data_IF_114822947115
#
_entry.id   IF_114822947115
#
_cell.length_a   1.000
_cell.length_b   1.000
_cell.length_c   1.000
_cell.angle_alpha   90.00
_cell.angle_beta   90.00
_cell.angle_gamma   90.00
#
_symmetry.space_group_name_H-M   'P 1'
#
loop_
_entity.id
_entity.type
_entity.pdbx_description
1 polymer ?
#
# COMPACT_ATOMS: atom_id res chain seq x y z
N UNK A 1 14.01 13.16 27.15
CA UNK A 1 12.77 12.00 26.19
C UNK A 1 12.01 11.86 26.71
N UNK A 2 11.65 11.29 28.00
CA UNK A 2 10.19 11.10 28.91
C UNK A 2 9.10 12.09 28.46
N UNK A 3 9.83 13.47 28.51
CA UNK A 3 8.29 14.46 28.78
C UNK A 3 7.92 14.67 27.28
N UNK A 4 8.61 14.19 26.20
CA UNK A 4 8.33 14.44 24.62
C UNK A 4 6.95 13.06 24.67
N UNK A 5 7.40 11.97 25.52
CA UNK A 5 6.62 10.58 25.33
C UNK A 5 5.09 10.98 26.08
N UNK A 6 5.25 11.41 27.39
CA UNK A 6 4.22 11.78 27.80
C UNK A 6 3.15 12.73 26.70
N UNK A 7 3.96 13.65 26.45
CA UNK A 7 2.74 14.65 25.85
C UNK A 7 2.39 13.85 24.00
N UNK A 8 3.05 12.65 23.78
CA UNK A 8 2.53 11.75 22.33
C UNK A 8 1.61 10.66 23.16
N UNK A 9 1.57 10.24 24.19
CA UNK A 9 0.64 9.96 24.87
C UNK A 9 -0.70 10.59 25.68
N UNK A 10 -0.52 11.59 26.02
CA UNK A 10 -1.36 12.16 26.17
C UNK A 10 -2.30 12.66 24.76
N UNK A 11 -1.81 12.63 23.58
CA UNK A 11 -2.43 13.07 22.32
C UNK A 11 -3.31 11.36 21.91
N UNK A 12 -2.83 10.37 21.73
CA UNK A 12 -3.54 9.46 21.52
C UNK A 12 -4.97 9.49 22.10
N UNK A 13 -5.64 9.45 20.83
CA UNK A 13 -7.32 9.22 20.65
C UNK A 13 -7.40 7.71 20.28
N UNK A 14 -8.58 7.39 20.97
CA UNK A 14 -9.28 6.24 20.84
C UNK A 14 -10.50 6.28 19.32
N UNK A 15 -10.45 5.49 18.71
CA UNK A 15 -11.70 5.13 16.93
C UNK A 15 -12.62 4.53 17.73
N UNK A 16 -14.20 5.12 17.68
CA UNK A 16 -15.05 4.63 18.28
C UNK A 16 -16.12 4.43 16.77
N UNK A 17 -16.46 3.32 16.82
CA UNK A 17 -18.11 2.96 16.48
C UNK A 17 -19.73 3.44 17.36
N UNK A 18 -19.71 4.15 16.32
CA UNK A 18 -21.40 4.62 17.19
C UNK A 18 -22.60 3.90 16.32
N UNK A 19 -23.12 2.67 16.68
CA UNK A 19 -24.23 2.19 15.85
C UNK A 19 -25.54 2.75 16.46
N UNK A 20 -26.12 3.53 15.30
CA UNK A 20 -27.36 3.96 15.56
C UNK A 20 -28.79 3.55 15.71
N UNK A 21 -28.23 2.39 15.22
CA UNK A 21 -29.46 1.05 15.16
C UNK A 21 -29.76 0.50 16.65
N UNK A 22 -28.66 0.19 17.19
CA UNK A 22 -28.56 -0.84 18.29
C UNK A 22 -28.24 0.22 19.44
N UNK A 23 -27.89 1.56 19.07
CA UNK A 23 -27.69 2.54 20.17
C UNK A 23 -26.13 2.59 20.65
N UNK A 24 -25.34 1.32 19.90
CA UNK A 24 -24.46 0.65 20.93
C UNK A 24 -23.07 1.21 20.51
N UNK A 25 -22.22 1.93 21.54
CA UNK A 25 -20.49 2.19 21.06
C UNK A 25 -19.46 1.01 21.25
N UNK A 26 -18.40 1.07 20.26
CA UNK A 26 -17.64 0.20 20.60
C UNK A 26 -16.29 0.50 19.98
N UNK A 27 -15.27 0.39 20.87
CA UNK A 27 -13.85 0.79 20.23
C UNK A 27 -13.73 -0.27 19.01
N UNK A 28 -13.06 0.64 18.44
CA UNK A 28 -12.32 -0.26 16.94
C UNK A 28 -10.99 -0.67 16.95
N UNK A 29 -9.92 0.21 17.91
CA UNK A 29 -8.71 0.36 18.38
C UNK A 29 -8.53 -0.66 19.30
N UNK A 30 -7.07 -1.53 19.35
CA UNK A 30 -6.61 -1.83 20.36
C UNK A 30 -5.53 -1.30 20.65
N UNK A 31 -4.78 -1.14 21.87
CA UNK A 31 -3.71 -0.08 22.45
C UNK A 31 -2.14 -0.60 20.98
N UNK A 32 -2.24 -2.15 20.41
CA UNK A 32 -1.34 -2.16 19.33
C UNK A 32 -1.41 -1.84 17.69
N UNK A 33 -2.26 -1.86 17.73
CA UNK A 33 -2.44 -1.52 16.19
C UNK A 33 -3.31 0.00 16.10
N UNK A 34 -2.73 1.04 15.34
CA UNK A 34 -2.93 1.75 14.32
C UNK A 34 -3.83 1.69 13.26
N UNK A 35 -5.15 2.31 13.11
CA UNK A 35 -6.10 2.73 12.09
C UNK A 35 -5.66 3.30 11.61
N UNK A 36 -5.89 3.39 10.07
CA UNK A 36 -6.07 3.88 8.87
C UNK A 36 -7.34 3.87 8.19
N UNK A 37 -8.44 4.43 7.96
CA UNK A 37 -9.28 4.72 7.37
C UNK A 37 -8.91 5.62 5.84
N UNK A 38 -9.74 4.76 4.92
CA UNK A 38 -10.23 4.89 4.07
C UNK A 38 -11.11 6.27 3.16
N UNK A 39 -11.20 7.66 3.51
CA UNK A 39 -12.14 8.31 3.30
C UNK A 39 -12.81 8.53 1.85
N UNK A 40 -11.85 7.74 0.67
CA UNK A 40 -12.76 7.94 -0.76
C UNK A 40 -13.59 7.00 -1.19
N UNK A 41 -13.66 5.72 0.28
CA UNK A 41 -14.75 4.58 -0.10
C UNK A 41 -15.59 4.46 1.19
N UNK A 42 -16.74 4.31 0.54
CA UNK A 42 -18.10 3.19 1.78
C UNK A 42 -17.35 1.82 1.41
N UNK A 43 -16.81 1.75 2.92
CA UNK A 43 -16.17 0.02 2.80
C UNK A 43 -16.16 -0.06 4.25
N UNK A 44 -16.60 -1.49 4.62
CA UNK A 44 -16.64 -1.83 6.03
C UNK A 44 -14.94 -2.34 5.91
N UNK A 45 -14.19 -2.75 5.33
CA UNK A 45 -12.80 -3.19 5.47
C UNK A 45 -11.87 -1.96 5.40
N UNK A 46 -11.20 -1.80 6.58
CA UNK A 46 -10.34 -0.70 7.03
C UNK A 46 -8.71 -1.35 7.13
N UNK A 47 -7.59 -0.70 6.60
CA UNK A 47 -6.14 -0.96 7.25
C UNK A 47 -5.82 -0.97 9.07
N UNK A 48 -5.38 -1.66 9.21
CA UNK A 48 -4.55 -1.71 10.49
C UNK A 48 -3.18 -1.94 10.40
N UNK A 49 -2.32 -1.46 10.75
CA UNK A 49 -0.90 -1.73 11.21
C UNK A 49 -0.68 -1.67 13.06
N UNK A 50 0.86 -2.52 13.11
CA UNK A 50 1.38 -2.81 13.95
C UNK A 50 2.89 -2.55 13.80
N UNK A 51 3.48 -2.08 15.18
CA UNK A 51 5.25 -2.00 14.56
C UNK A 51 5.62 -2.66 16.00
N UNK A 52 5.09 -3.33 16.68
CA UNK A 52 5.41 -3.49 18.02
C UNK A 52 6.42 -4.77 17.72
N UNK A 53 6.45 -5.59 17.18
CA UNK A 53 7.53 -6.70 16.78
C UNK A 53 8.69 -6.17 15.97
N UNK A 54 8.91 -4.84 15.44
CA UNK A 54 9.60 -4.60 15.06
C UNK A 54 10.50 -2.80 15.63
N UNK A 55 9.92 -3.22 17.19
CA UNK A 55 9.91 -2.00 17.81
C UNK A 55 11.69 -1.75 18.20
N UNK A 56 12.10 -2.54 18.05
CA UNK A 56 13.61 -2.59 18.53
C UNK A 56 14.33 -2.40 17.08
N UNK A 57 13.96 -3.46 16.28
CA UNK A 57 14.90 -3.20 15.00
C UNK A 57 14.40 -1.97 14.20
N UNK A 58 13.28 -1.23 14.21
CA UNK A 58 13.06 0.48 13.71
C UNK A 58 13.59 1.39 14.20
N UNK A 59 14.40 1.60 15.56
CA UNK A 59 15.14 1.99 16.09
C UNK A 59 16.50 2.50 14.85
N UNK A 60 16.94 1.53 14.31
CA UNK A 60 18.12 1.69 13.62
C UNK A 60 18.10 1.06 11.96
N UNK A 61 16.91 1.07 11.82
CA UNK A 61 16.23 0.69 10.04
C UNK A 61 15.27 1.75 10.00
N UNK A 62 15.63 2.46 8.40
CA UNK A 62 14.54 3.00 7.87
C UNK A 62 14.24 2.84 6.09
N UNK A 63 12.95 2.71 5.96
CA UNK A 63 11.83 2.90 6.58
C UNK A 63 11.49 1.61 7.37
N UNK A 64 10.49 2.35 8.26
CA UNK A 64 9.85 1.03 9.56
C UNK A 64 9.10 -0.30 9.11
N UNK A 65 9.36 -1.02 9.65
CA UNK A 65 8.98 -2.06 9.17
C UNK A 65 7.19 -1.95 10.03
N UNK A 66 6.73 -2.65 9.89
CA UNK A 66 5.18 -2.94 10.43
C UNK A 66 4.63 -4.19 9.87
N UNK A 67 3.61 -4.62 10.51
CA UNK A 67 2.86 -5.95 10.04
C UNK A 67 1.38 -5.00 9.63
N UNK A 68 0.40 -5.64 8.61
CA UNK A 68 -0.45 -5.32 7.84
C UNK A 68 -1.33 -5.96 8.04
N UNK A 69 -2.68 -4.97 8.87
CA UNK A 69 -4.21 -6.12 9.13
C UNK A 69 -5.10 -5.02 8.08
N UNK A 70 -5.96 -6.40 7.97
CA UNK A 70 -7.67 -5.48 7.09
C UNK A 70 -8.38 -6.16 8.64
N UNK A 71 -9.41 -4.64 8.87
CA UNK A 71 -10.24 -4.79 9.82
C UNK A 71 -11.36 -4.79 9.06
N UNK A 72 -12.54 -5.82 9.85
CA UNK A 72 -14.07 -5.32 9.26
C UNK A 72 -14.23 -4.31 10.63
N UNK A 73 -14.99 -3.56 9.83
CA UNK A 73 -15.60 -2.94 11.29
C UNK A 73 -17.05 -3.84 11.85
N UNK A 74 -17.72 -4.22 11.57
CA UNK A 74 -19.09 -4.50 11.89
C UNK A 74 -18.69 -5.61 12.73
N UNK A 75 -17.66 -6.50 12.24
CA UNK A 75 -17.46 -7.81 12.69
C UNK A 75 -16.18 -7.56 14.02
N UNK A 76 -16.05 -6.57 13.52
CA UNK A 76 -14.15 -6.47 14.20
C UNK A 76 -13.17 -7.09 14.01
N UNK A 77 -13.58 -8.32 13.03
CA UNK A 77 -12.42 -9.56 12.57
C UNK A 77 -11.29 -8.64 12.15
N UNK A 78 -10.20 -9.30 12.70
CA UNK A 78 -8.77 -8.46 12.48
C UNK A 78 -7.93 -9.79 11.75
N UNK A 79 -7.63 -9.57 10.27
CA UNK A 79 -6.85 -10.74 9.53
C UNK A 79 -5.71 -9.92 8.63
N UNK A 80 -4.59 -10.45 9.43
CA UNK A 80 -3.27 -10.26 9.24
C UNK A 80 -3.03 -10.74 7.48
N UNK A 81 -2.70 -9.25 7.03
CA UNK A 81 -2.61 -9.60 5.24
C UNK A 81 -1.06 -9.56 5.16
N UNK A 82 -0.23 -8.51 5.73
CA UNK A 82 1.42 -8.98 5.10
C UNK A 82 2.04 -8.46 6.86
N UNK A 83 3.60 -9.18 6.59
CA UNK A 83 4.33 -9.00 7.94
C UNK A 83 5.40 -8.34 7.26
N UNK A 84 5.93 -7.26 8.14
CA UNK A 84 7.30 -6.04 7.75
C UNK A 84 7.24 -5.58 7.02
N UNK A 85 6.20 -4.98 6.63
CA UNK A 85 6.10 -4.26 5.01
C UNK A 85 6.37 -2.76 5.59
N UNK A 86 7.61 -2.66 4.85
CA UNK A 86 8.42 -1.22 4.99
C UNK A 86 7.71 0.25 4.45
N UNK A 87 7.20 -0.08 3.42
CA UNK A 87 5.94 1.07 2.28
C UNK A 87 4.99 0.86 2.69
N UNK A 88 4.08 1.69 3.14
CA UNK A 88 3.01 2.10 3.07
C UNK A 88 1.91 1.38 1.50
N UNK A 89 0.19 0.73 2.03
CA UNK A 89 -0.26 0.17 0.48
C UNK A 89 -1.61 0.68 0.75
N UNK A 90 -2.42 0.02 0.08
CA UNK A 90 -3.75 0.45 -0.10
C UNK A 90 -4.72 -0.63 0.03
N UNK A 91 -5.62 -0.61 0.21
CA UNK A 91 -6.82 -1.86 0.27
C UNK A 91 -7.63 -1.47 -0.47
N UNK A 92 -8.14 -2.41 -1.16
CA UNK A 92 -9.22 -2.24 -2.27
C UNK A 92 -10.39 -1.84 -1.81
N UNK A 93 -11.51 -1.40 -2.12
CA UNK A 93 -12.54 -0.48 -1.38
C UNK A 93 -13.33 -1.89 -1.08
N UNK A 94 -13.43 -3.47 -1.83
CA UNK A 94 -13.89 -4.32 -1.07
C UNK A 94 -13.22 -5.36 -0.45
N UNK A 95 -12.01 -4.62 0.02
CA UNK A 95 -11.25 -5.78 1.13
C UNK A 95 -10.59 -6.80 0.32
N UNK A 96 -10.59 -7.31 -1.07
CA UNK A 96 -10.33 -8.40 -2.01
C UNK A 96 -8.82 -8.08 -1.89
N UNK A 97 -8.21 -7.31 -2.39
CA UNK A 97 -6.65 -6.61 -2.47
C UNK A 97 -6.43 -5.70 -1.75
N UNK A 98 -4.80 -5.93 -1.42
CA UNK A 98 -4.07 -5.10 -0.57
C UNK A 98 -2.83 -4.69 -1.43
N UNK A 99 -2.48 -3.67 -1.86
CA UNK A 99 -1.40 -3.05 -3.31
C UNK A 99 -0.56 -2.31 -1.68
N UNK A 100 0.54 -2.46 -2.33
CA UNK A 100 2.15 -1.97 -1.80
C UNK A 100 3.09 -2.10 -2.77
N UNK A 101 4.09 -1.28 -2.73
CA UNK A 101 5.26 -1.05 -2.96
C UNK A 101 6.50 -2.10 -2.44
N UNK A 102 7.20 -3.29 -3.03
CA UNK A 102 8.23 -3.80 -2.53
C UNK A 102 9.36 -3.36 -3.04
N UNK A 103 10.56 -3.01 -2.26
CA UNK A 103 11.75 -2.17 -2.42
C UNK A 103 12.68 -2.97 -2.40
N UNK A 104 12.49 -4.57 -2.43
CA UNK A 104 13.74 -5.37 -2.85
C UNK A 104 13.98 -5.79 -3.88
N UNK A 105 12.40 -5.73 -4.54
CA UNK A 105 12.16 -6.13 -6.30
C UNK A 105 11.92 -4.96 -6.91
N UNK A 106 11.51 -3.64 -6.26
CA UNK A 106 11.95 -2.19 -7.11
C UNK A 106 9.76 -2.75 -8.18
N UNK A 107 9.18 -3.08 -7.35
CA UNK A 107 7.79 -3.67 -7.98
C UNK A 107 6.65 -3.43 -7.21
N UNK A 108 5.71 -2.97 -7.93
CA UNK A 108 4.03 -2.76 -7.05
C UNK A 108 3.47 -4.30 -7.03
N UNK A 109 3.35 -4.49 -5.55
CA UNK A 109 2.53 -5.61 -5.87
C UNK A 109 1.09 -5.59 -5.03
N UNK A 110 0.40 -7.08 -5.47
CA UNK A 110 -0.77 -7.31 -4.78
C UNK A 110 -1.36 -8.42 -3.90
N UNK A 111 -1.56 -8.45 -3.28
CA UNK A 111 -1.47 -9.52 -2.32
C UNK A 111 -3.32 -9.19 -2.02
N UNK A 112 -3.90 -10.89 -3.01
CA UNK A 112 -4.92 -11.11 -2.74
C UNK A 112 -5.43 -11.93 -1.55
N UNK A 113 -6.08 -11.46 -0.50
CA UNK A 113 -6.57 -11.88 0.50
C UNK A 113 -7.04 -12.87 0.66
N UNK A 114 -7.90 -12.92 0.33
CA UNK A 114 -8.72 -14.72 0.08
C UNK A 114 -7.93 -15.59 -0.16
N UNK A 115 -6.88 -15.31 -0.86
CA UNK A 115 -6.08 -16.14 -1.84
C UNK A 115 -4.87 -16.37 -0.97
N UNK A 116 -4.42 -15.76 -0.08
CA UNK A 116 -3.30 -15.14 0.24
C UNK A 116 -2.34 -15.49 -0.35
N UNK A 117 -2.07 -15.11 -2.35
CA UNK A 117 -1.36 -15.30 -2.75
C UNK A 117 -1.00 -13.88 -3.64
N UNK A 118 0.55 -13.59 -3.96
CA UNK A 118 0.66 -11.97 -4.15
C UNK A 118 1.02 -12.55 -5.43
N UNK A 119 0.30 -10.98 -6.18
CA UNK A 119 0.42 -10.68 -7.99
C UNK A 119 1.65 -9.87 -7.92
N UNK A 120 2.85 -9.68 -9.20
CA UNK A 120 3.13 -8.57 -8.87
C UNK A 120 2.48 -7.24 -10.54
N UNK A 121 2.47 -6.54 -9.91
CA UNK A 121 1.41 -5.80 -10.88
C UNK A 121 2.61 -4.82 -12.02
N UNK A 122 3.64 -4.72 -12.03
CA UNK A 122 4.54 -3.65 -12.56
C UNK A 122 5.41 -5.13 -12.80
N UNK A 123 5.61 -6.35 -13.07
CA UNK A 123 7.27 -6.74 -13.70
C UNK A 123 6.65 -6.96 -15.12
N UNK A 124 5.53 -7.25 -15.21
CA UNK A 124 5.39 -7.18 -16.98
C UNK A 124 5.65 -5.82 -17.80
N UNK A 125 5.06 -4.88 -17.28
CA UNK A 125 5.36 -3.38 -17.64
C UNK A 125 6.87 -2.94 -18.00
N UNK A 126 7.73 -3.82 -16.90
CA UNK A 126 9.09 -3.16 -16.93
C UNK A 126 9.41 -4.14 -17.83
N UNK A 127 9.26 -5.41 -18.41
CA UNK A 127 9.68 -6.23 -19.59
C UNK A 127 9.42 -5.60 -20.85
N UNK A 128 8.38 -4.96 -20.65
CA UNK A 128 7.85 -3.65 -22.08
C UNK A 128 8.34 -2.53 -22.44
N UNK A 129 8.58 -2.33 -21.23
CA UNK A 129 9.55 -1.10 -21.30
C UNK A 129 10.78 -0.96 -21.33
N UNK A 130 11.80 -2.34 -21.46
CA UNK A 130 13.23 -2.28 -21.23
C UNK A 130 13.24 -3.19 -22.25
N UNK A 131 12.25 -3.59 -23.41
CA UNK A 131 12.07 -4.10 -24.84
C UNK A 131 11.98 -2.78 -25.58
N UNK A 132 10.84 -1.66 -25.53
CA UNK A 132 10.67 -0.72 -25.92
C UNK A 132 12.61 0.23 -25.69
N UNK A 133 12.60 0.51 -24.91
CA UNK A 133 14.41 0.83 -24.45
C UNK A 133 15.37 0.43 -25.88
N UNK A 134 15.37 -0.85 -25.83
CA UNK A 134 16.31 -1.99 -26.32
C UNK A 134 16.23 -1.73 -28.02
N UNK A 135 14.53 -1.51 -28.20
CA UNK A 135 14.26 -1.23 -29.49
C UNK A 135 15.13 0.35 -30.20
N UNK A 136 14.44 1.36 -29.42
CA UNK A 136 14.63 2.73 -29.70
C UNK A 136 16.33 3.16 -29.44
N UNK A 137 16.85 2.22 -28.77
CA UNK A 137 18.49 2.55 -29.08
C UNK A 137 18.74 1.54 -30.07
N UNK A 138 18.12 0.92 -30.72
CA UNK A 138 18.38 0.08 -32.14
C UNK A 138 18.11 0.80 -32.99
N UNK A 139 16.90 1.94 -32.93
CA UNK A 139 16.56 2.67 -34.43
C UNK A 139 16.88 3.51 -34.62
N UNK A 140 17.21 4.62 -33.14
CA UNK A 140 17.42 5.95 -33.13
C UNK A 140 18.53 6.10 -32.85
N UNK A 141 19.54 5.01 -32.41
CA UNK A 141 21.31 5.36 -32.07
C UNK A 141 21.31 6.25 -30.58
N UNK A 142 20.36 5.84 -29.70
CA UNK A 142 20.60 6.74 -28.16
C UNK A 142 21.15 6.19 -27.38
N UNK A 143 21.76 6.75 -26.99
CA UNK A 143 22.46 5.73 -25.72
C UNK A 143 22.04 6.25 -24.17
N UNK A 144 21.10 7.24 -24.39
CA UNK A 144 20.07 7.59 -22.99
C UNK A 144 18.76 8.18 -23.53
N UNK A 145 17.26 7.38 -23.02
CA UNK A 145 16.40 7.92 -23.03
C UNK A 145 16.26 8.92 -22.07
N UNK A 146 15.78 10.13 -22.22
CA UNK A 146 15.19 10.91 -21.87
C UNK A 146 13.78 10.75 -21.14
N UNK A 147 12.88 11.41 -20.24
CA UNK A 147 11.29 11.46 -20.18
C UNK A 147 10.67 12.01 -21.37
N UNK A 148 11.45 13.31 -21.83
CA UNK A 148 10.80 13.69 -23.08
C UNK A 148 10.82 12.51 -24.16
N UNK A 149 11.88 11.82 -24.58
CA UNK A 149 11.71 10.93 -25.59
C UNK A 149 10.95 9.57 -25.27
N UNK A 150 10.80 9.21 -24.05
CA UNK A 150 9.47 8.07 -23.74
C UNK A 150 8.26 8.95 -24.30
N UNK A 151 7.88 10.01 -23.78
CA UNK A 151 6.49 11.00 -24.64
C UNK A 151 6.34 10.79 -25.63
N UNK A 152 7.42 10.92 -26.44
CA UNK A 152 7.76 11.00 -27.81
C UNK A 152 7.66 9.63 -28.40
N UNK A 153 8.26 8.40 -28.13
CA UNK A 153 7.76 7.20 -28.41
C UNK A 153 6.26 6.97 -28.33
N UNK A 154 5.86 7.07 -26.80
CA UNK A 154 4.70 6.98 -26.20
C UNK A 154 3.60 7.13 -27.96
N UNK A 155 3.44 8.30 -27.77
CA UNK A 155 2.75 8.83 -29.28
C UNK A 155 2.89 8.29 -30.50
N UNK A 156 4.37 8.03 -30.86
CA UNK A 156 4.38 7.23 -31.92
C UNK A 156 4.48 5.67 -32.22
N UNK A 157 3.89 4.64 -31.23
CA UNK A 157 4.33 3.43 -31.23
C UNK A 157 3.11 2.62 -30.53
N UNK A 158 1.90 3.11 -29.75
CA UNK A 158 1.35 2.66 -29.07
C UNK A 158 -0.53 3.46 -28.92
N UNK A 159 -0.89 3.39 -29.93
CA UNK A 159 -2.57 4.16 -29.77
C UNK A 159 -2.88 2.78 -28.87
N UNK A 160 -3.12 1.73 -28.41
CA UNK A 160 -3.58 1.01 -27.50
C UNK A 160 -3.46 1.40 -25.78
N UNK A 161 -2.03 1.80 -25.77
CA UNK A 161 -1.69 2.51 -24.15
C UNK A 161 -2.59 3.20 -23.78
N UNK A 162 -3.54 4.23 -24.45
CA UNK A 162 -4.51 5.18 -24.13
C UNK A 162 -5.34 5.06 -23.29
N UNK A 163 -5.79 2.96 -23.27
CA UNK A 163 -6.99 2.46 -22.43
C UNK A 163 -6.71 2.43 -21.34
N UNK A 164 -5.41 2.91 -20.87
CA UNK A 164 -4.86 2.21 -19.21
C UNK A 164 -4.85 3.28 -18.41
N UNK A 165 -5.04 4.60 -18.65
CA UNK A 165 -4.94 5.51 -18.00
C UNK A 165 -6.64 6.88 -17.83
N UNK A 166 -7.49 5.75 -18.20
CA UNK A 166 -8.82 6.04 -17.74
C UNK A 166 -9.39 5.71 -16.37
#
# INVERSE_FOLDING_TARGET
QQLKGLKREKKKSDWFLYSFKDQTLRKLNNDTLSLSFNDEYESNYHLASSNEAYAVSNQWSYPWARDIYRIDIDTQEELLIAKGVRFGGRLSPNGAYYTYYNPELSEHMAIRINKRDTICLTCSVDSVLRGLEARARREVGVSRLTPDHLMTLQECFCPELRSLYI
#
